data_IF_944351742396
#
_entry.id   IF_944351742396
#
_cell.length_a   1.000
_cell.length_b   1.000
_cell.length_c   1.000
_cell.angle_alpha   90.00
_cell.angle_beta   90.00
_cell.angle_gamma   90.00
#
_symmetry.space_group_name_H-M   'P 1'
#
loop_
_entity.id
_entity.type
_entity.pdbx_description
1 polymer ?
#
# COMPACT_ATOMS: atom_id res chain seq x y z
N UNK A 1 -0.19 -7.28 14.37
CA UNK A 1 1.32 -7.34 14.23
C UNK A 1 1.81 -5.93 13.65
N UNK A 2 1.53 -4.88 12.65
CA UNK A 2 2.57 -4.00 12.63
C UNK A 2 2.72 -2.91 13.90
N UNK A 3 2.40 -2.63 14.88
CA UNK A 3 2.43 -2.13 16.44
C UNK A 3 3.44 -2.47 17.04
N UNK A 4 3.63 -3.86 16.86
CA UNK A 4 4.40 -4.52 17.81
C UNK A 4 5.93 -5.30 16.84
N UNK A 5 6.18 -4.91 15.75
CA UNK A 5 7.28 -4.62 15.00
C UNK A 5 8.06 -3.12 15.18
N UNK A 6 7.28 -1.95 15.24
CA UNK A 6 8.15 -0.89 15.82
C UNK A 6 8.30 -0.89 17.50
N UNK A 7 9.09 -0.16 17.87
CA UNK A 7 8.44 0.16 19.69
C UNK A 7 8.32 1.10 19.74
N UNK A 8 7.70 0.60 20.37
CA UNK A 8 5.93 1.58 21.26
C UNK A 8 6.71 3.17 21.65
N UNK A 9 5.67 3.59 20.94
CA UNK A 9 5.91 5.36 21.09
C UNK A 9 4.79 5.55 22.10
N UNK A 10 5.11 6.39 22.79
CA UNK A 10 4.60 6.92 23.94
C UNK A 10 4.67 8.78 24.00
N UNK A 11 3.46 9.83 23.46
CA UNK A 11 3.36 10.45 22.85
C UNK A 11 3.86 11.44 24.27
N UNK A 12 4.26 11.70 25.14
CA UNK A 12 4.23 12.18 26.25
C UNK A 12 6.22 12.90 26.60
N UNK A 13 6.28 11.34 26.07
CA UNK A 13 8.04 11.26 26.42
C UNK A 13 8.35 10.80 25.24
N UNK A 14 8.53 11.01 24.21
CA UNK A 14 8.48 11.03 22.36
C UNK A 14 9.40 12.40 22.73
N UNK A 15 10.66 12.23 22.06
CA UNK A 15 11.58 13.42 21.79
C UNK A 15 11.41 13.84 20.23
N UNK A 16 10.17 14.88 19.92
CA UNK A 16 10.19 15.17 18.46
C UNK A 16 11.38 15.28 17.43
N UNK A 17 12.48 15.27 17.93
CA UNK A 17 13.69 15.88 17.09
C UNK A 17 14.39 14.52 16.35
N UNK A 18 13.88 13.36 17.23
CA UNK A 18 13.90 11.44 16.47
C UNK A 18 12.89 11.59 15.72
N UNK A 19 11.39 11.77 15.41
CA UNK A 19 10.81 11.47 14.73
C UNK A 19 10.77 11.97 13.10
N UNK A 20 11.70 11.29 12.71
CA UNK A 20 11.92 11.87 11.74
C UNK A 20 11.68 11.46 9.91
N UNK A 21 10.97 10.28 10.27
CA UNK A 21 10.50 9.14 9.01
C UNK A 21 8.95 8.53 9.56
N UNK A 22 8.25 8.64 8.60
CA UNK A 22 6.62 7.75 8.52
C UNK A 22 6.86 6.65 7.67
N UNK A 23 6.16 5.44 8.23
CA UNK A 23 5.58 4.47 7.47
C UNK A 23 4.15 4.68 7.29
N UNK A 24 4.09 4.96 6.41
CA UNK A 24 2.27 4.93 6.11
C UNK A 24 1.78 3.61 5.13
N UNK A 25 0.65 2.80 5.93
CA UNK A 25 0.29 1.64 5.54
C UNK A 25 -1.11 1.79 5.23
N UNK A 26 -1.58 2.26 4.08
CA UNK A 26 -2.77 2.31 3.39
C UNK A 26 -3.55 0.78 2.98
N UNK A 27 -4.59 0.57 3.46
CA UNK A 27 -5.30 -0.90 3.34
C UNK A 27 -7.10 -0.67 2.29
N UNK A 28 -6.94 -1.31 1.08
CA UNK A 28 -8.18 -1.21 0.43
C UNK A 28 -9.23 -2.54 0.79
N UNK A 29 -10.37 -1.99 0.99
CA UNK A 29 -11.01 -3.30 1.59
C UNK A 29 -11.17 -4.29 0.44
N UNK A 30 -11.79 -3.66 -0.99
CA UNK A 30 -12.01 -3.98 -2.18
C UNK A 30 -11.29 -5.08 -2.58
N UNK A 31 -9.67 -4.44 -3.17
CA UNK A 31 -8.96 -4.78 -3.47
C UNK A 31 -8.13 -5.95 -2.87
N UNK A 32 -8.18 -5.47 -1.29
CA UNK A 32 -7.51 -6.29 -0.32
C UNK A 32 -6.10 -6.54 -0.55
N UNK A 33 -5.40 -5.04 -0.91
CA UNK A 33 -4.36 -4.78 -1.13
C UNK A 33 -3.77 -3.59 0.06
N UNK A 34 -2.61 -4.03 0.75
CA UNK A 34 -2.08 -3.39 1.55
C UNK A 34 -1.30 -2.18 0.75
N UNK A 35 -0.63 -0.83 0.66
CA UNK A 35 0.12 -0.19 0.35
C UNK A 35 0.94 0.09 1.20
N UNK A 36 1.78 -0.12 1.31
CA UNK A 36 3.17 0.44 2.08
C UNK A 36 4.25 1.58 1.43
N UNK A 37 4.19 2.90 2.20
CA UNK A 37 5.20 3.76 2.01
C UNK A 37 5.83 4.52 2.97
N UNK A 38 6.57 4.92 2.57
CA UNK A 38 7.85 5.16 3.31
C UNK A 38 8.09 6.75 3.12
N UNK A 39 8.28 8.01 4.06
CA UNK A 39 8.25 9.44 4.18
C UNK A 39 9.00 9.66 4.91
N UNK A 40 10.25 10.97 4.88
CA UNK A 40 10.94 11.26 5.43
C UNK A 40 9.84 12.59 5.78
N UNK A 41 9.67 12.75 6.95
CA UNK A 41 9.44 14.37 7.18
C UNK A 41 10.02 15.62 7.21
N UNK A 42 9.75 16.62 6.65
CA UNK A 42 10.81 18.07 6.44
C UNK A 42 9.70 19.26 6.83
N UNK A 43 10.56 20.00 7.84
CA UNK A 43 9.60 20.89 8.26
C UNK A 43 10.20 22.40 7.97
N UNK A 44 9.49 22.73 6.94
CA UNK A 44 9.60 24.42 5.91
C UNK A 44 9.12 25.55 6.82
N UNK A 45 9.89 26.89 7.39
CA UNK A 45 9.09 27.75 8.13
C UNK A 45 8.14 28.57 6.92
N UNK A 46 7.31 28.96 7.66
CA UNK A 46 6.12 29.73 6.99
C UNK A 46 6.26 31.34 7.73
N UNK A 47 6.22 32.18 6.08
CA UNK A 47 6.28 33.38 6.68
C UNK A 47 7.66 33.76 6.16
N UNK A 48 8.41 33.20 5.48
CA UNK A 48 10.09 33.53 5.58
C UNK A 48 10.36 33.03 3.97
N UNK A 49 10.69 34.55 3.35
CA UNK A 49 10.73 34.23 1.54
C UNK A 49 11.92 33.36 1.10
N UNK A 50 11.54 32.16 -0.11
CA UNK A 50 12.24 31.08 -0.62
C UNK A 50 13.46 31.60 -0.39
N UNK A 51 14.03 32.90 -0.12
CA UNK A 51 15.31 33.48 -0.61
C UNK A 51 16.09 33.44 0.73
N UNK A 52 15.76 33.67 1.88
CA UNK A 52 16.02 33.50 2.84
C UNK A 52 15.93 31.88 3.90
N UNK A 53 15.07 31.68 3.28
CA UNK A 53 15.45 30.00 3.16
C UNK A 53 16.53 29.09 2.76
N UNK A 54 16.43 29.76 1.33
CA UNK A 54 18.59 28.61 0.95
C UNK A 54 19.10 29.47 1.04
N UNK A 55 19.24 30.51 1.79
CA UNK A 55 20.62 31.06 2.14
C UNK A 55 20.56 30.86 3.76
N UNK A 56 19.42 30.68 4.84
CA UNK A 56 19.73 29.83 5.97
C UNK A 56 20.19 28.89 5.73
N UNK A 57 19.37 27.88 5.08
CA UNK A 57 19.32 26.46 5.19
C UNK A 57 20.09 25.70 4.02
N UNK A 58 20.49 26.57 3.10
CA UNK A 58 21.34 25.82 1.88
C UNK A 58 22.61 26.19 1.89
N UNK A 59 22.97 27.83 3.00
CA UNK A 59 23.85 28.48 3.06
C UNK A 59 24.44 28.91 1.48
N UNK A 60 23.42 28.95 0.28
CA UNK A 60 23.38 29.69 -1.00
C UNK A 60 23.91 31.25 -0.86
N UNK A 61 24.80 31.70 -1.02
CA UNK A 61 25.16 33.26 -1.57
C UNK A 61 24.32 33.76 -2.25
N UNK A 62 23.02 35.00 -2.10
CA UNK A 62 22.45 35.88 -2.90
C UNK A 62 23.09 36.26 -3.95
N UNK A 63 22.94 36.74 -5.18
CA UNK A 63 23.14 37.56 -6.00
C UNK A 63 22.21 39.38 -5.32
N UNK A 64 23.55 39.95 -4.97
CA UNK A 64 22.83 41.15 -4.05
C UNK A 64 23.67 42.32 -5.26
N UNK A 65 23.76 42.21 -6.06
CA UNK A 65 24.15 42.98 -7.54
C UNK A 65 23.37 44.11 -7.38
N UNK A 66 22.08 43.68 -8.00
CA UNK A 66 20.80 44.30 -8.02
C UNK A 66 19.85 45.29 -6.53
N UNK A 67 20.12 44.87 -6.06
CA UNK A 67 20.17 44.94 -4.46
C UNK A 67 20.80 46.71 -4.02
N UNK A 68 20.16 47.47 -3.30
CA UNK A 68 20.81 48.85 -2.92
C UNK A 68 20.81 48.64 -1.37
N UNK A 69 19.49 47.95 -0.72
CA UNK A 69 20.09 47.42 0.28
C UNK A 69 19.21 46.52 1.10
N UNK A 70 19.73 45.98 2.17
CA UNK A 70 19.25 44.22 2.92
C UNK A 70 17.80 44.60 3.20
N UNK A 71 17.42 45.75 3.04
CA UNK A 71 15.50 45.56 3.41
C UNK A 71 14.95 44.87 1.99
N UNK A 72 15.60 45.52 0.66
CA UNK A 72 15.89 45.30 -0.71
C UNK A 72 15.49 43.38 -0.57
N UNK A 73 16.33 43.11 0.19
CA UNK A 73 16.41 41.71 -0.20
C UNK A 73 15.33 40.72 0.70
N UNK A 74 14.82 41.49 1.64
CA UNK A 74 13.65 40.86 2.77
C UNK A 74 12.42 41.21 2.02
N UNK A 75 12.10 42.44 1.35
CA UNK A 75 10.32 43.22 1.55
C UNK A 75 10.35 42.93 -0.20
N UNK A 76 11.03 42.77 -1.48
CA UNK A 76 11.23 42.94 -2.61
C UNK A 76 10.30 41.40 -3.29
N UNK A 77 9.30 41.37 -2.44
CA UNK A 77 8.43 40.65 -3.56
C UNK A 77 8.13 40.67 -4.94
N UNK A 78 8.58 40.28 -5.83
CA UNK A 78 8.91 40.34 -7.09
C UNK A 78 9.47 39.58 -8.07
N UNK A 79 11.03 38.98 -7.41
CA UNK A 79 11.96 38.32 -8.66
C UNK A 79 11.97 36.66 -7.70
N UNK A 80 10.79 35.85 -8.88
CA UNK A 80 10.76 34.49 -8.59
C UNK A 80 9.41 34.19 -7.49
N UNK A 81 8.75 33.48 -8.66
CA UNK A 81 7.36 32.64 -8.47
C UNK A 81 7.26 32.08 -7.22
N UNK A 82 6.53 33.45 -6.37
CA UNK A 82 6.15 32.95 -5.05
C UNK A 82 4.79 31.76 -4.92
N UNK A 83 4.50 31.30 -6.58
CA UNK A 83 3.11 30.51 -6.09
C UNK A 83 3.10 29.17 -5.47
N UNK A 84 4.39 28.88 -4.38
CA UNK A 84 3.67 27.89 -3.77
C UNK A 84 3.15 28.39 -2.68
N UNK A 85 1.54 28.39 -2.20
CA UNK A 85 0.72 28.52 -1.29
C UNK A 85 1.09 27.40 -0.66
N UNK A 86 1.64 27.48 0.41
CA UNK A 86 1.86 26.36 1.68
C UNK A 86 -0.03 27.05 1.97
N UNK A 87 -0.40 25.05 1.92
CA UNK A 87 -1.77 25.35 2.10
C UNK A 87 -1.47 24.79 3.50
N UNK A 88 -2.73 26.23 4.52
CA UNK A 88 -2.83 26.48 5.67
C UNK A 88 -3.25 25.09 6.08
N UNK A 89 -3.64 24.14 5.35
CA UNK A 89 -4.47 22.69 6.11
C UNK A 89 -2.51 21.63 6.54
N UNK A 90 -1.56 22.26 6.23
CA UNK A 90 -0.41 21.44 6.04
C UNK A 90 0.75 22.63 7.15
N UNK A 91 -0.32 23.38 7.69
CA UNK A 91 0.99 23.92 8.78
C UNK A 91 0.83 23.83 10.13
N UNK A 92 1.71 23.82 11.35
CA UNK A 92 1.68 23.47 12.50
C UNK A 92 2.36 24.09 13.25
N UNK A 93 2.26 24.49 14.38
CA UNK A 93 3.07 25.58 15.28
C UNK A 93 3.88 24.46 16.15
N UNK A 94 4.79 24.89 16.42
CA UNK A 94 6.13 23.86 16.96
C UNK A 94 5.99 23.85 18.55
N UNK A 95 5.79 23.10 19.26
CA UNK A 95 6.22 23.34 20.43
C UNK A 95 7.39 23.03 21.41
N UNK A 96 8.54 22.79 20.56
CA UNK A 96 10.30 23.21 20.76
C UNK A 96 10.80 23.32 19.63
N UNK A 97 12.18 23.82 20.11
CA UNK A 97 13.05 23.77 18.73
C UNK A 97 13.56 23.35 17.97
N UNK A 98 13.61 22.80 16.46
CA UNK A 98 13.74 21.82 15.64
C UNK A 98 14.64 21.96 14.72
N UNK A 99 15.84 21.90 14.90
CA UNK A 99 16.94 22.02 14.50
C UNK A 99 17.27 23.70 14.31
N UNK A 100 18.44 24.63 13.23
CA UNK A 100 18.84 25.69 13.63
C UNK A 100 17.40 26.83 13.06
N UNK A 101 16.59 26.69 12.19
CA UNK A 101 15.67 27.43 11.61
C UNK A 101 13.96 26.97 12.02
N UNK A 102 13.65 25.70 12.60
CA UNK A 102 12.71 26.03 13.13
C UNK A 102 12.67 26.17 14.97
N UNK A 103 12.13 27.22 15.25
CA UNK A 103 11.51 27.34 16.76
C UNK A 103 10.65 27.25 16.95
N UNK A 104 10.98 27.00 18.50
CA UNK A 104 9.17 26.82 19.28
C UNK A 104 8.45 28.25 19.58
N UNK A 105 7.33 27.62 19.56
CA UNK A 105 5.81 28.54 18.68
C UNK A 105 6.04 29.15 17.61
N UNK A 106 6.53 29.03 16.47
CA UNK A 106 6.60 29.23 14.93
C UNK A 106 5.77 28.37 14.18
N UNK A 107 5.14 28.59 13.19
CA UNK A 107 4.10 28.16 11.91
C UNK A 107 5.47 27.42 11.65
N UNK A 108 5.05 26.05 11.06
CA UNK A 108 5.89 25.23 9.82
C UNK A 108 5.32 24.64 9.34
N UNK A 109 5.36 24.69 8.00
CA UNK A 109 4.87 23.60 7.13
C UNK A 109 5.37 22.36 7.08
N UNK A 110 4.20 21.32 7.15
CA UNK A 110 5.60 19.85 7.17
C UNK A 110 5.18 19.21 5.41
N UNK A 111 6.18 18.96 4.89
CA UNK A 111 6.13 18.22 4.13
C UNK A 111 6.74 16.94 3.76
N UNK A 112 6.40 16.15 3.41
CA UNK A 112 6.34 14.69 3.26
C UNK A 112 7.57 14.21 1.96
N UNK A 113 8.88 14.28 2.45
CA UNK A 113 9.49 13.28 1.12
C UNK A 113 9.42 12.06 1.40
N UNK A 114 9.35 11.08 -0.03
CA UNK A 114 9.23 9.89 -0.09
C UNK A 114 10.70 9.58 -0.25
N UNK A 115 10.94 8.39 0.69
CA UNK A 115 12.51 7.94 0.68
C UNK A 115 12.54 6.41 0.24
N UNK A 116 11.34 5.46 0.75
CA UNK A 116 11.38 4.25 0.46
C UNK A 116 11.09 3.42 -0.83
N UNK A 117 11.40 2.03 -0.40
CA UNK A 117 10.54 1.10 -1.26
C UNK A 117 8.74 1.36 -1.71
N UNK A 118 8.35 1.36 -2.96
CA UNK A 118 6.47 1.30 -3.19
C UNK A 118 6.67 0.29 -3.07
N UNK A 119 5.64 -0.49 -1.90
CA UNK A 119 5.04 -1.95 -1.97
C UNK A 119 3.45 -1.76 -2.51
N UNK A 120 2.98 -2.99 -2.67
CA UNK A 120 1.80 -3.35 -2.44
C UNK A 120 1.44 -4.66 -2.15
N UNK A 121 1.88 -4.92 -0.95
CA UNK A 121 1.31 -6.21 -0.26
C UNK A 121 -0.26 -6.93 -0.55
N UNK A 122 -0.22 -7.94 -0.78
CA UNK A 122 -1.56 -8.95 -0.55
C UNK A 122 -1.65 -10.13 0.41
N UNK A 123 -2.72 -10.13 1.34
CA UNK A 123 -2.53 -11.07 2.25
C UNK A 123 -2.50 -12.34 1.77
N UNK A 124 -1.81 -13.13 1.63
CA UNK A 124 -2.02 -14.73 0.58
C UNK A 124 -2.20 -15.83 1.89
N UNK A 125 -1.26 -15.90 3.09
CA UNK A 125 -1.48 -16.71 3.73
C UNK A 125 -1.28 -16.49 5.02
N UNK A 126 -1.24 -17.02 6.17
CA UNK A 126 -0.87 -17.25 7.78
C UNK A 126 -0.77 -18.13 7.99
N UNK A 127 0.54 -18.65 8.70
CA UNK A 127 0.97 -19.66 9.09
C UNK A 127 1.33 -19.60 10.94
N UNK A 128 1.37 -20.48 11.43
CA UNK A 128 1.72 -20.93 12.75
C UNK A 128 3.12 -20.78 12.69
N UNK A 129 3.43 -20.12 13.66
CA UNK A 129 5.22 -19.98 14.46
C UNK A 129 6.19 -19.86 12.68
N UNK A 130 7.21 -19.97 12.21
CA UNK A 130 8.54 -19.70 11.90
C UNK A 130 7.99 -20.87 10.74
N UNK A 131 6.97 -20.66 9.52
CA UNK A 131 7.13 -21.30 8.22
C UNK A 131 6.75 -22.34 8.25
N UNK A 132 6.34 -23.29 9.32
CA UNK A 132 6.71 -24.61 9.68
C UNK A 132 5.31 -24.90 10.43
N UNK A 133 4.42 -24.19 10.95
CA UNK A 133 3.35 -24.59 11.78
C UNK A 133 2.01 -24.70 10.55
N UNK A 134 1.04 -25.05 11.29
CA UNK A 134 -0.14 -25.00 10.82
C UNK A 134 -0.75 -23.93 10.19
N UNK A 135 -1.35 -23.86 8.86
CA UNK A 135 -2.25 -23.10 7.91
C UNK A 135 -3.28 -22.09 8.59
N UNK A 136 -3.56 -21.37 9.54
CA UNK A 136 -4.65 -20.67 9.78
C UNK A 136 -5.48 -20.07 9.03
N UNK A 137 -4.88 -19.45 7.43
CA UNK A 137 -5.57 -18.52 6.79
C UNK A 137 -4.67 -18.59 5.32
N UNK A 138 -5.48 -19.22 4.26
CA UNK A 138 -5.53 -18.78 2.61
C UNK A 138 -6.34 -18.34 2.13
N UNK A 139 -5.95 -17.70 0.72
CA UNK A 139 -6.94 -16.42 0.09
C UNK A 139 -7.35 -17.45 -1.18
N UNK A 140 -6.39 -18.17 -1.45
CA UNK A 140 -6.54 -19.47 -2.18
C UNK A 140 -7.21 -20.18 -1.97
N UNK A 141 -7.65 -20.55 -0.78
CA UNK A 141 -8.02 -21.77 -0.47
C UNK A 141 -6.80 -23.28 -0.05
N UNK A 142 -7.11 -24.60 0.20
CA UNK A 142 -6.11 -24.96 0.54
C UNK A 142 -6.08 -26.12 -1.04
N UNK A 143 -4.52 -26.17 -1.52
CA UNK A 143 -4.14 -26.90 -2.30
C UNK A 143 -5.01 -28.40 -2.58
N UNK A 144 -5.29 -28.94 -1.41
CA UNK A 144 -5.90 -29.94 -1.58
C UNK A 144 -7.49 -29.88 -1.34
N UNK A 145 -7.99 -28.87 -1.33
CA UNK A 145 -9.49 -29.34 -1.57
C UNK A 145 -10.19 -28.55 -3.37
N UNK A 146 -9.07 -28.09 -3.96
CA UNK A 146 -8.87 -27.72 -5.82
C UNK A 146 -8.76 -29.02 -5.73
N UNK A 147 -8.31 -29.69 -5.48
CA UNK A 147 -7.46 -31.20 -6.29
C UNK A 147 -8.65 -32.62 -5.99
N UNK A 148 -9.78 -31.78 -4.45
CA UNK A 148 -10.60 -33.19 -4.68
C UNK A 148 -11.70 -32.42 -5.63
N UNK A 149 -12.13 -31.42 -5.77
CA UNK A 149 -13.05 -30.76 -6.50
C UNK A 149 -12.77 -31.29 -7.86
N UNK A 150 -11.53 -30.99 -8.69
CA UNK A 150 -11.08 -31.48 -9.53
C UNK A 150 -11.09 -32.91 -10.14
N UNK A 151 -10.69 -34.14 -8.78
CA UNK A 151 -11.18 -35.14 -9.08
C UNK A 151 -12.18 -35.82 -8.74
N UNK A 152 -13.68 -35.15 -8.27
CA UNK A 152 -14.48 -35.31 -7.86
C UNK A 152 -15.49 -34.93 -9.42
N UNK A 153 -15.24 -34.03 -9.99
CA UNK A 153 -16.09 -33.61 -11.55
C UNK A 153 -15.68 -34.70 -12.44
N UNK A 154 -14.12 -35.12 -12.45
CA UNK A 154 -13.89 -35.90 -13.13
C UNK A 154 -14.39 -37.23 -13.32
N UNK A 155 -14.60 -37.84 -11.84
CA UNK A 155 -15.16 -39.08 -11.58
C UNK A 155 -16.78 -39.00 -12.15
N UNK A 156 -17.42 -37.71 -11.74
CA UNK A 156 -18.94 -37.56 -11.84
C UNK A 156 -19.00 -37.83 -13.55
N UNK A 157 -17.84 -37.17 -14.30
CA UNK A 157 -18.09 -37.09 -15.82
C UNK A 157 -17.76 -38.55 -16.40
N UNK A 158 -17.26 -39.37 -15.49
CA UNK A 158 -16.76 -40.77 -16.13
C UNK A 158 -18.01 -41.62 -15.77
N UNK A 159 -18.68 -41.47 -14.56
CA UNK A 159 -19.45 -42.24 -13.97
C UNK A 159 -21.05 -42.31 -15.51
N UNK A 160 -21.17 -40.43 -15.47
CA UNK A 160 -22.01 -40.37 -16.46
C UNK A 160 -21.81 -41.08 -17.82
N UNK A 161 -20.63 -41.11 -18.36
CA UNK A 161 -19.85 -41.79 -19.41
C UNK A 161 -20.29 -43.13 -19.66
N UNK A 162 -20.08 -43.68 -18.35
CA UNK A 162 -20.11 -45.44 -17.85
C UNK A 162 -21.65 -45.54 -18.40
N UNK A 163 -22.99 -44.57 -17.69
CA UNK A 163 -24.12 -45.03 -17.58
C UNK A 163 -24.90 -44.58 -18.82
N UNK A 164 -24.52 -43.89 -19.70
CA UNK A 164 -25.04 -43.61 -21.06
C UNK A 164 -24.79 -44.73 -22.07
N UNK A 165 -23.59 -45.41 -21.67
CA UNK A 165 -22.70 -46.53 -22.90
C UNK A 165 -23.44 -47.79 -22.23
N UNK A 166 -23.83 -47.86 -20.76
CA UNK A 166 -25.12 -48.44 -20.72
C UNK A 166 -25.91 -49.13 -21.28
N UNK A 167 -27.10 -47.48 -20.72
CA UNK A 167 -28.42 -47.47 -21.44
C UNK A 167 -27.99 -47.80 -22.61
N UNK A 168 -27.54 -47.15 -23.64
CA UNK A 168 -27.38 -47.45 -25.33
C UNK A 168 -26.88 -49.13 -25.58
N UNK A 169 -26.06 -50.01 -24.83
CA UNK A 169 -26.64 -51.13 -25.29
C UNK A 169 -27.45 -52.08 -24.80
N UNK A 170 -28.06 -51.52 -23.80
CA UNK A 170 -29.55 -52.35 -23.72
C UNK A 170 -30.41 -52.02 -24.47
N UNK A 171 -30.67 -51.02 -25.59
CA UNK A 171 -31.02 -50.28 -26.25
C UNK A 171 -30.95 -50.83 -27.44
N UNK A 172 -29.60 -51.45 -27.59
CA UNK A 172 -29.24 -52.07 -28.84
C UNK A 172 -29.66 -53.35 -28.49
N UNK A 173 -29.43 -53.89 -27.82
CA UNK A 173 -29.77 -55.61 -27.20
C UNK A 173 -31.22 -55.53 -27.02
N UNK A 174 -32.66 -54.72 -26.59
CA UNK A 174 -33.74 -54.54 -26.97
C UNK A 174 -33.82 -54.74 -28.63
N UNK A 175 -33.61 -53.61 -29.28
CA UNK A 175 -33.80 -54.18 -30.94
C UNK A 175 -33.66 -55.14 -31.65
N UNK A 176 -31.68 -55.61 -30.83
CA UNK A 176 -32.00 -57.17 -31.96
C UNK A 176 -32.63 -57.78 -31.31
N UNK A 177 -33.52 -58.15 -30.11
CA UNK A 177 -33.89 -59.12 -29.76
C UNK A 177 -35.85 -58.96 -29.98
N UNK A 178 -36.11 -58.11 -30.74
CA UNK A 178 -37.37 -57.66 -31.37
C UNK A 178 -37.86 -57.61 -32.54
N UNK A 179 -36.17 -57.87 -33.47
CA UNK A 179 -35.85 -58.58 -35.21
C UNK A 179 -36.18 -59.71 -35.08
N UNK A 180 -35.53 -60.70 -34.16
CA UNK A 180 -35.45 -61.78 -34.31
C UNK A 180 -36.59 -62.94 -33.42
N UNK A 181 -37.46 -62.09 -33.28
CA UNK A 181 -38.93 -62.92 -32.69
C UNK A 181 -40.00 -62.76 -34.31
N UNK A 182 -39.38 -61.91 -35.57
CA UNK A 182 -40.65 -61.74 -36.35
C UNK A 182 -40.52 -62.48 -37.81
N UNK A 183 -39.32 -63.86 -36.99
CA UNK A 183 -38.81 -64.89 -38.30
C UNK A 183 -39.17 -66.07 -38.38
N UNK A 184 -40.30 -66.35 -36.98
CA UNK A 184 -40.65 -67.95 -37.10
C UNK A 184 -41.83 -67.87 -36.69
N UNK A 185 -43.12 -67.68 -37.66
CA UNK A 185 -44.09 -68.39 -37.81
C UNK A 185 -44.82 -68.25 -39.75
#
# INVERSE_FOLDING_TARGET
MFQKIFPAIDINTVKLSSCQRIVLLNYNKDSKLIDFRHYSIRLQPVGVSRRIRKFVQNHQVPDLRSLQDVSDFVTKAGYGSESEADEEAATVTLSSDLGRVNKASTKSSVKLQEIGPRMTLQLIKVEEGLCSGGVIFSEYGNVGDKKKEENQDQNDQKDDEEYQDEDGLAEDENEEENDDDHHME
#
